data_IF_895385560629
#
_entry.id   IF_895385560629
#
_cell.length_a   1.000
_cell.length_b   1.000
_cell.length_c   1.000
_cell.angle_alpha   90.00
_cell.angle_beta   90.00
_cell.angle_gamma   90.00
#
_symmetry.space_group_name_H-M   'P 1'
#
loop_
_entity.id
_entity.type
_entity.pdbx_description
1 polymer ?
#
# COMPACT_ATOMS: atom_id res chain seq x y z
N UNK A 1 -15.11 9.55 -2.29
CA UNK A 1 -14.28 8.37 -1.46
C UNK A 1 -13.78 8.80 -0.57
N UNK A 2 -13.86 7.35 0.54
CA UNK A 2 -13.26 7.40 2.02
C UNK A 2 -12.66 6.84 1.53
N UNK A 3 -11.30 7.42 2.71
CA UNK A 3 -9.76 6.49 2.56
C UNK A 3 -10.40 5.02 2.93
N UNK A 4 -9.67 4.17 2.66
CA UNK A 4 -9.68 3.08 3.32
C UNK A 4 -9.40 3.03 4.44
N UNK A 5 -10.39 2.60 5.63
CA UNK A 5 -10.10 2.72 7.15
C UNK A 5 -9.07 1.67 7.47
N UNK A 6 -7.95 2.16 8.51
CA UNK A 6 -6.87 1.72 8.48
C UNK A 6 -6.80 -0.08 8.91
N UNK A 7 -8.13 -0.08 9.44
CA UNK A 7 -9.00 -1.29 9.95
C UNK A 7 -9.25 -2.19 8.90
N UNK A 8 -9.42 -2.50 7.72
CA UNK A 8 -9.91 -2.44 6.01
C UNK A 8 -8.81 -2.90 5.61
N UNK A 9 -7.63 -2.55 5.92
CA UNK A 9 -6.60 -2.47 4.84
C UNK A 9 -5.18 -3.60 5.90
N UNK A 10 -5.36 -3.23 7.25
CA UNK A 10 -4.98 -4.00 8.18
C UNK A 10 -5.39 -5.56 8.13
N UNK A 11 -6.86 -6.04 8.28
CA UNK A 11 -7.59 -7.35 7.74
C UNK A 11 -7.30 -7.52 6.70
N UNK A 12 -7.45 -6.78 5.77
CA UNK A 12 -7.33 -7.41 4.29
C UNK A 12 -5.76 -7.89 4.19
N UNK A 13 -5.31 -7.09 4.21
CA UNK A 13 -3.20 -7.57 4.46
C UNK A 13 -3.07 -9.19 5.06
N UNK A 14 -3.91 -9.11 6.74
CA UNK A 14 -3.79 -10.48 7.17
C UNK A 14 -4.54 -11.66 6.39
N UNK A 15 -5.70 -11.48 5.64
CA UNK A 15 -6.63 -12.23 4.46
C UNK A 15 -5.50 -12.50 3.43
N UNK A 16 -5.17 -11.73 2.77
CA UNK A 16 -4.54 -12.00 0.99
C UNK A 16 -2.85 -12.64 1.77
N UNK A 17 -2.55 -12.65 2.83
CA UNK A 17 -1.05 -12.97 3.16
C UNK A 17 -1.67 -14.52 3.82
N UNK A 18 -2.55 -14.65 3.98
CA UNK A 18 -3.03 -16.10 5.00
C UNK A 18 -1.74 -15.94 6.15
N UNK A 19 -2.14 -14.69 6.64
CA UNK A 19 -1.28 -14.80 8.21
C UNK A 19 -2.11 -15.51 8.92
N UNK A 20 -1.20 -16.32 9.89
CA UNK A 20 -1.70 -16.87 11.36
C UNK A 20 -2.20 -15.44 11.92
N UNK A 21 -3.29 -15.91 12.58
CA UNK A 21 -3.64 -14.59 13.80
C UNK A 21 -4.03 -15.21 15.24
N UNK A 22 -3.74 -14.67 16.26
CA UNK A 22 -4.31 -14.95 17.57
C UNK A 22 -5.37 -13.93 17.76
N UNK A 23 -6.48 -14.07 18.17
CA UNK A 23 -7.89 -13.47 18.13
C UNK A 23 -8.32 -13.05 19.79
N UNK A 24 -8.03 -12.46 20.64
CA UNK A 24 -8.01 -12.56 22.10
C UNK A 24 -9.81 -12.09 22.26
N UNK A 25 -10.74 -12.48 22.87
CA UNK A 25 -12.13 -12.39 23.38
C UNK A 25 -11.94 -11.34 24.54
N UNK A 26 -13.19 -10.25 24.78
CA UNK A 26 -13.48 -10.13 26.34
C UNK A 26 -13.15 -11.13 27.46
N UNK A 27 -14.05 -12.06 26.61
CA UNK A 27 -14.41 -13.13 27.87
C UNK A 27 -12.95 -13.65 28.55
N UNK A 28 -11.77 -13.49 27.94
CA UNK A 28 -9.68 -14.14 27.42
C UNK A 28 -10.16 -15.04 27.12
N UNK A 29 -11.08 -15.68 26.11
CA UNK A 29 -10.64 -16.76 25.27
C UNK A 29 -9.64 -16.50 24.25
N UNK A 30 -9.01 -17.23 23.70
CA UNK A 30 -7.86 -17.20 22.62
C UNK A 30 -8.72 -17.81 21.42
N UNK A 31 -8.17 -17.70 20.19
CA UNK A 31 -8.78 -18.08 19.00
C UNK A 31 -7.91 -17.85 18.06
N UNK A 32 -7.18 -18.83 17.23
CA UNK A 32 -5.84 -19.16 16.58
C UNK A 32 -6.86 -19.52 14.92
N UNK A 33 -6.26 -18.76 14.26
CA UNK A 33 -6.39 -19.50 13.10
C UNK A 33 -6.15 -18.62 11.70
N UNK A 34 -6.68 -17.99 10.41
CA UNK A 34 -6.21 -17.60 8.81
C UNK A 34 -7.82 -17.20 8.70
N UNK A 35 -7.20 -15.33 8.64
CA UNK A 35 -8.55 -14.72 8.55
C UNK A 35 -9.31 -14.90 7.10
N UNK A 36 -10.37 -15.27 6.84
CA UNK A 36 -10.34 -15.40 5.29
C UNK A 36 -11.68 -15.00 4.51
N UNK A 37 -12.38 -14.06 5.43
CA UNK A 37 -13.49 -12.89 5.08
C UNK A 37 -13.37 -11.94 6.15
N UNK A 38 -14.34 -10.65 6.22
CA UNK A 38 -14.59 -9.81 7.12
C UNK A 38 -15.66 -8.99 6.55
N UNK A 39 -16.11 -8.59 7.37
CA UNK A 39 -17.24 -6.91 7.04
C UNK A 39 -17.15 -6.10 7.62
N UNK A 40 -18.08 -4.64 8.16
CA UNK A 40 -17.98 -3.93 8.90
C UNK A 40 -18.16 -4.42 11.12
N UNK A 41 -18.83 -5.52 10.59
CA UNK A 41 -19.16 -6.04 12.28
C UNK A 41 -18.87 -7.43 12.59
N UNK A 42 -18.13 -8.38 11.83
CA UNK A 42 -17.65 -9.87 11.56
C UNK A 42 -16.45 -9.81 11.33
N UNK A 43 -15.60 -11.56 11.53
CA UNK A 43 -14.40 -11.76 11.03
C UNK A 43 -14.74 -12.97 11.11
N UNK A 44 -14.59 -13.79 9.68
CA UNK A 44 -14.86 -15.25 9.48
C UNK A 44 -13.59 -16.08 9.76
N UNK A 45 -13.18 -16.50 10.66
CA UNK A 45 -11.85 -17.33 11.29
C UNK A 45 -11.96 -18.40 10.72
N UNK A 46 -10.94 -18.92 9.85
CA UNK A 46 -10.59 -20.72 10.09
C UNK A 46 -9.14 -21.63 10.69
N UNK A 47 -9.46 -21.95 11.54
CA UNK A 47 -8.96 -22.93 12.68
C UNK A 47 -7.84 -23.65 11.71
N UNK A 48 -6.94 -24.46 12.57
CA UNK A 48 -5.83 -25.17 12.07
C UNK A 48 -6.85 -26.67 11.50
N UNK A 49 -7.66 -27.26 12.16
CA UNK A 49 -8.72 -28.49 11.89
C UNK A 49 -10.12 -27.81 10.81
N UNK A 50 -9.75 -26.87 9.61
CA UNK A 50 -10.22 -26.21 8.86
C UNK A 50 -12.05 -25.79 9.73
N UNK A 51 -12.45 -25.59 10.68
CA UNK A 51 -13.44 -24.73 10.83
C UNK A 51 -13.11 -23.75 10.57
N UNK A 52 -15.05 -22.88 10.63
CA UNK A 52 -14.78 -21.83 10.35
C UNK A 52 -15.31 -21.22 11.14
N UNK A 53 -14.98 -19.94 11.95
CA UNK A 53 -15.67 -19.54 12.94
C UNK A 53 -16.31 -17.86 12.54
N UNK A 54 -17.34 -17.68 12.57
CA UNK A 54 -17.72 -16.17 12.52
C UNK A 54 -18.03 -16.00 13.96
N UNK A 55 -16.80 -14.59 14.07
CA UNK A 55 -16.48 -13.35 14.95
C UNK A 55 -17.22 -12.19 14.93
N UNK A 56 -17.88 -11.66 15.83
CA UNK A 56 -18.39 -10.74 16.22
C UNK A 56 -16.89 -9.74 16.54
N UNK A 57 -17.42 -8.79 16.05
CA UNK A 57 -15.43 -7.72 16.51
C UNK A 57 -16.16 -6.72 17.85
N UNK A 58 -17.17 -6.88 18.36
CA UNK A 58 -17.39 -6.14 19.25
C UNK A 58 -17.06 -6.91 20.52
N UNK A 59 -16.73 -8.43 20.22
CA UNK A 59 -16.68 -9.46 21.34
C UNK A 59 -14.59 -9.71 21.06
N UNK A 60 -13.72 -8.95 20.46
CA UNK A 60 -12.96 -8.86 20.44
C UNK A 60 -12.29 -7.70 21.05
N UNK A 61 -11.05 -7.81 21.73
CA UNK A 61 -10.12 -7.24 22.27
C UNK A 61 -8.88 -6.91 21.43
N UNK A 62 -8.27 -7.77 20.93
CA UNK A 62 -6.78 -7.85 20.37
C UNK A 62 -6.89 -8.50 19.16
N UNK A 63 -5.98 -8.38 18.13
CA UNK A 63 -5.53 -9.46 17.03
C UNK A 63 -3.92 -9.33 16.74
N UNK A 64 -3.64 -10.33 16.83
CA UNK A 64 -2.29 -10.77 16.92
C UNK A 64 -1.54 -11.35 15.74
N UNK A 65 -0.90 -10.63 15.04
CA UNK A 65 -0.35 -12.09 13.72
C UNK A 65 0.83 -13.08 14.54
N UNK A 66 1.12 -13.97 13.62
CA UNK A 66 2.05 -14.72 14.45
C UNK A 66 3.37 -13.67 13.66
N UNK A 67 3.67 -13.21 12.84
CA UNK A 67 4.61 -12.58 12.16
C UNK A 67 4.35 -10.95 11.45
N UNK A 68 5.42 -10.26 11.45
CA UNK A 68 4.84 -8.85 10.68
C UNK A 68 4.44 -9.21 9.51
N UNK A 69 3.85 -7.80 9.64
CA UNK A 69 2.66 -7.57 8.78
C UNK A 69 3.02 -5.87 7.86
N UNK A 70 3.55 -6.25 6.80
CA UNK A 70 3.74 -4.50 6.30
C UNK A 70 2.57 -3.95 6.11
N UNK A 71 1.98 -3.42 6.96
CA UNK A 71 1.06 -2.54 6.31
C UNK A 71 1.32 -1.49 4.64
N UNK A 72 1.45 -2.40 3.86
CA UNK A 72 1.46 -1.13 2.90
C UNK A 72 0.58 -0.69 2.31
N UNK A 73 0.53 0.39 1.91
CA UNK A 73 -0.30 1.77 1.89
C UNK A 73 -0.98 1.01 0.34
N UNK A 74 -2.13 0.17 0.21
CA UNK A 74 -2.84 -0.34 -0.75
C UNK A 74 -3.56 0.57 -1.46
N UNK A 75 -3.47 1.89 -1.48
CA UNK A 75 -4.35 2.86 -2.12
C UNK A 75 -4.76 2.64 -3.49
N UNK A 76 -3.58 1.60 -4.14
CA UNK A 76 -4.15 1.80 -5.71
C UNK A 76 -4.09 0.45 -6.26
N UNK A 77 -5.22 -0.38 -6.01
CA UNK A 77 -5.64 -1.77 -6.94
C UNK A 77 -7.11 -2.04 -6.54
N UNK A 78 -8.44 -0.69 -7.16
CA UNK A 78 -9.66 -1.69 -7.60
C UNK A 78 -9.16 -0.48 -8.85
N UNK A 79 -8.99 -1.50 -9.93
CA UNK A 79 -9.24 -1.01 -11.12
C UNK A 79 -10.18 -2.21 -11.28
N UNK A 80 -11.09 -1.62 -11.88
CA UNK A 80 -11.86 -2.75 -12.70
C UNK A 80 -11.38 -3.41 -13.68
N UNK A 81 -11.29 -5.01 -13.36
CA UNK A 81 -10.98 -6.07 -14.52
C UNK A 81 -12.20 -5.62 -15.52
N UNK A 82 -11.94 -5.25 -16.51
CA UNK A 82 -12.51 -5.60 -17.91
C UNK A 82 -11.86 -6.50 -18.70
N UNK A 83 -12.30 -7.70 -19.02
CA UNK A 83 -12.06 -8.73 -19.45
C UNK A 83 -10.74 -8.83 -20.41
N UNK A 84 -10.29 -9.86 -20.53
CA UNK A 84 -8.76 -9.77 -21.44
C UNK A 84 -9.09 -10.84 -22.68
N UNK A 85 -8.36 -10.83 -23.70
CA UNK A 85 -8.21 -11.73 -24.55
C UNK A 85 -7.17 -12.42 -24.31
N UNK A 86 -6.99 -13.77 -23.85
CA UNK A 86 -6.09 -14.75 -24.10
C UNK A 86 -4.81 -14.84 -24.62
N UNK A 87 -3.29 -15.16 -24.40
CA UNK A 87 -2.18 -15.15 -24.61
C UNK A 87 -0.98 -15.43 -23.92
N UNK A 88 -1.04 -16.78 -23.67
CA UNK A 88 1.04 -17.46 -23.30
C UNK A 88 1.59 -17.14 -22.52
N UNK A 89 2.08 -18.06 -21.52
CA UNK A 89 2.60 -18.16 -20.44
C UNK A 89 4.11 -18.25 -20.58
N UNK A 90 5.19 -17.94 -19.73
CA UNK A 90 6.13 -18.74 -18.97
C UNK A 90 7.11 -17.91 -17.87
N UNK A 91 6.93 -18.25 -17.20
CA UNK A 91 7.91 -19.01 -15.49
C UNK A 91 8.86 -17.75 -15.64
N UNK A 92 9.24 -17.03 -14.50
CA UNK A 92 10.50 -17.44 -13.26
C UNK A 92 10.17 -16.36 -12.63
N UNK A 93 10.24 -17.03 -11.19
CA UNK A 93 10.34 -16.75 -10.10
C UNK A 93 11.64 -15.59 -9.58
N UNK A 94 11.19 -14.72 -9.34
CA UNK A 94 12.81 -14.14 -8.42
C UNK A 94 12.18 -13.42 -7.53
N UNK A 95 12.98 -13.39 -6.10
CA UNK A 95 12.25 -13.21 -5.05
C UNK A 95 12.16 -11.06 -4.85
N UNK A 96 12.23 -10.16 -3.57
CA UNK A 96 11.90 -9.30 -3.90
C UNK A 96 13.18 -8.72 -4.36
N UNK A 97 12.79 -7.80 -5.58
CA UNK A 97 13.65 -6.93 -6.28
C UNK A 97 14.13 -5.60 -4.88
N UNK A 98 15.38 -5.71 -4.34
CA UNK A 98 15.98 -4.08 -4.12
C UNK A 98 15.23 -3.05 -4.91
N UNK A 99 14.83 -2.29 -4.31
CA UNK A 99 14.36 -1.17 -4.52
C UNK A 99 15.71 -0.02 -4.56
N UNK A 100 15.86 -0.10 -6.02
CA UNK A 100 16.76 0.83 -6.76
C UNK A 100 16.82 2.39 -6.37
N UNK A 101 17.25 3.07 -5.12
CA UNK A 101 17.65 4.84 -4.70
C UNK A 101 18.33 4.90 -5.51
N UNK A 102 18.22 6.41 -6.18
CA UNK A 102 19.04 7.38 -6.70
C UNK A 102 18.78 8.71 -6.86
N UNK A 103 19.43 9.36 -6.48
CA UNK A 103 19.38 10.94 -6.43
C UNK A 103 19.25 11.27 -7.81
N UNK A 104 18.25 12.45 -8.35
CA UNK A 104 18.17 12.61 -9.85
C UNK A 104 17.84 14.21 -9.68
N UNK A 105 17.81 14.80 -10.83
CA UNK A 105 17.49 15.96 -10.89
C UNK A 105 15.73 16.17 -11.15
N UNK A 106 15.65 17.32 -10.64
CA UNK A 106 13.86 17.33 -10.47
C UNK A 106 13.27 17.26 -12.27
N UNK A 107 13.92 18.08 -12.77
CA UNK A 107 13.61 18.61 -14.29
C UNK A 107 13.85 17.42 -15.13
N UNK A 108 14.96 16.19 -14.72
CA UNK A 108 14.75 14.89 -15.56
C UNK A 108 13.27 14.08 -15.65
N UNK A 109 12.75 14.19 -14.66
CA UNK A 109 11.68 13.65 -14.38
C UNK A 109 10.58 14.00 -15.19
N UNK A 110 10.24 13.17 -15.98
CA UNK A 110 9.27 13.26 -17.61
C UNK A 110 7.80 12.93 -16.89
N UNK A 111 6.74 13.52 -16.83
CA UNK A 111 5.65 13.24 -16.29
C UNK A 111 4.33 13.14 -17.91
N UNK A 112 3.79 12.01 -17.51
CA UNK A 112 2.55 11.45 -18.46
C UNK A 112 1.48 12.78 -18.68
N UNK A 113 1.01 13.13 -20.06
CA UNK A 113 -0.08 14.20 -20.27
C UNK A 113 -1.54 13.88 -19.48
N UNK A 114 -1.92 12.55 -18.86
CA UNK A 114 -2.71 11.82 -18.65
C UNK A 114 -2.65 12.63 -17.11
N UNK A 115 -1.43 12.86 -16.09
CA UNK A 115 -1.11 13.34 -14.46
C UNK A 115 -1.22 14.77 -15.16
N UNK A 116 -1.05 15.36 -16.13
CA UNK A 116 -0.97 17.13 -16.28
C UNK A 116 -2.48 17.53 -16.22
N UNK A 117 -3.19 16.44 -16.58
CA UNK A 117 -4.48 16.92 -17.00
C UNK A 117 -5.40 16.58 -15.46
N UNK A 118 -4.67 15.62 -14.40
CA UNK A 118 -5.55 15.14 -13.37
C UNK A 118 -4.67 15.25 -12.04
N UNK A 119 -4.42 17.11 -12.06
CA UNK A 119 -3.47 17.61 -10.84
C UNK A 119 -3.78 17.17 -9.53
N UNK A 120 -2.98 16.38 -8.52
CA UNK A 120 -3.09 15.94 -7.02
C UNK A 120 -3.79 17.37 -6.37
N UNK A 121 -4.85 16.71 -5.70
CA UNK A 121 -5.46 17.66 -4.42
C UNK A 121 -4.42 18.59 -3.90
N UNK A 122 -4.25 19.68 -3.83
CA UNK A 122 -3.77 20.93 -2.97
C UNK A 122 -3.26 20.59 -1.21
N UNK A 123 -4.48 19.88 -0.67
CA UNK A 123 -4.28 19.22 0.98
C UNK A 123 -3.26 18.21 0.58
N UNK A 124 -2.75 17.10 -0.51
CA UNK A 124 -2.01 16.31 -0.59
C UNK A 124 -0.32 17.20 -0.45
N UNK A 125 -0.60 17.59 -1.41
CA UNK A 125 0.79 18.24 -1.83
C UNK A 125 1.18 19.34 -0.80
N UNK A 126 0.44 19.77 -0.08
CA UNK A 126 1.03 20.65 0.87
C UNK A 126 1.33 20.19 2.81
N UNK A 127 0.65 18.89 2.63
CA UNK A 127 0.75 17.71 3.49
C UNK A 127 2.18 17.20 3.45
N UNK A 128 2.47 17.16 2.23
CA UNK A 128 4.15 16.47 1.96
C UNK A 128 4.97 17.72 1.98
N UNK A 129 4.76 18.96 1.37
CA UNK A 129 5.59 19.82 1.76
C UNK A 129 5.57 20.20 3.15
N UNK A 130 4.98 20.03 4.28
CA UNK A 130 4.65 20.30 5.62
C UNK A 130 5.76 19.50 6.19
N UNK A 131 5.67 17.82 5.65
CA UNK A 131 6.29 16.86 6.13
C UNK A 131 7.85 17.05 5.96
N UNK A 132 8.14 17.30 4.53
CA UNK A 132 9.50 17.28 3.77
C UNK A 132 10.32 18.76 4.86
N UNK A 133 9.63 19.84 5.25
CA UNK A 133 9.80 21.10 5.97
C UNK A 133 10.44 20.12 7.01
N UNK A 134 9.54 19.30 8.08
CA UNK A 134 9.71 18.87 9.27
C UNK A 134 11.46 17.97 9.24
N UNK A 135 11.27 16.95 8.31
CA UNK A 135 11.34 15.92 8.28
C UNK A 135 12.89 16.33 7.51
N UNK A 136 13.56 16.87 6.94
CA UNK A 136 14.55 17.10 5.40
C UNK A 136 14.03 15.90 4.29
N UNK A 137 12.89 15.09 4.22
CA UNK A 137 13.15 14.20 3.17
C UNK A 137 11.93 13.65 3.09
N UNK A 138 10.92 12.98 2.03
CA UNK A 138 9.81 12.61 2.01
C UNK A 138 10.15 10.59 1.89
N UNK A 139 8.94 10.66 3.26
CA UNK A 139 8.94 9.15 3.79
C UNK A 139 9.09 8.36 2.96
N UNK A 140 8.53 8.33 1.59
CA UNK A 140 8.08 7.17 0.78
C UNK A 140 8.91 8.49 -1.14
N UNK A 141 9.87 7.48 -1.42
CA UNK A 141 10.37 8.05 -2.69
C UNK A 141 9.33 8.21 -3.81
N UNK A 142 9.84 9.28 -4.95
CA UNK A 142 8.64 9.40 -6.43
C UNK A 142 9.59 7.96 -6.70
N UNK A 143 8.28 7.26 -7.43
CA UNK A 143 8.73 6.32 -8.28
C UNK A 143 9.20 6.64 -10.27
N UNK A 144 9.90 6.40 -10.42
CA UNK A 144 10.52 6.14 -12.11
C UNK A 144 10.76 5.46 -12.67
N UNK A 145 10.66 5.56 -13.68
CA UNK A 145 11.02 4.11 -14.20
C UNK A 145 12.52 4.21 -14.94
N UNK A 146 13.20 3.50 -15.35
CA UNK A 146 14.95 3.47 -15.08
C UNK A 146 14.83 3.94 -16.75
N UNK A 147 14.36 3.32 -17.76
CA UNK A 147 15.04 3.76 -19.10
C UNK A 147 14.00 4.93 -19.75
N UNK A 148 13.08 5.42 -18.76
CA UNK A 148 12.50 6.43 -20.03
C UNK A 148 12.40 8.02 -18.82
N UNK A 149 12.75 8.28 -18.22
CA UNK A 149 12.61 8.60 -15.97
C UNK A 149 10.88 9.07 -16.06
N UNK A 150 10.34 8.31 -16.54
CA UNK A 150 8.86 9.00 -16.79
C UNK A 150 8.49 8.63 -15.35
N UNK A 151 7.36 9.59 -14.16
CA UNK A 151 6.62 9.72 -13.39
C UNK A 151 6.17 8.19 -13.24
N UNK A 152 6.19 7.51 -12.34
CA UNK A 152 4.91 5.82 -12.13
C UNK A 152 4.32 6.49 -11.01
N UNK A 153 5.03 6.75 -9.71
CA UNK A 153 4.36 7.33 -8.75
C UNK A 153 4.63 8.53 -7.91
N UNK A 154 4.48 8.88 -7.10
CA UNK A 154 4.69 10.11 -6.02
C UNK A 154 4.38 11.58 -7.13
N UNK A 155 3.20 11.75 -7.96
CA UNK A 155 2.99 13.08 -8.41
C UNK A 155 2.81 13.98 -7.95
N UNK A 156 2.38 14.33 -6.28
CA UNK A 156 2.21 15.04 -5.34
C UNK A 156 3.28 15.29 -4.71
N UNK A 157 4.05 14.50 -4.82
CA UNK A 157 5.54 14.85 -3.97
C UNK A 157 6.59 15.42 -4.74
N UNK A 158 6.45 14.87 -6.30
CA UNK A 158 7.18 15.65 -7.51
C UNK A 158 5.95 16.97 -7.42
N UNK A 159 5.41 17.33 -7.46
CA UNK A 159 4.83 18.78 -7.34
C UNK A 159 5.15 19.31 -6.19
N UNK A 160 4.99 19.01 -4.98
CA UNK A 160 5.18 19.93 -3.88
C UNK A 160 7.16 20.00 -3.71
N UNK A 161 7.77 18.95 -3.73
CA UNK A 161 9.45 19.35 -4.64
C UNK A 161 9.32 20.43 -5.29
N UNK A 162 9.13 20.66 -6.28
CA UNK A 162 8.64 21.85 -7.50
C UNK A 162 8.44 22.75 -6.85
N UNK A 163 7.53 23.03 -5.64
CA UNK A 163 7.37 24.00 -4.82
C UNK A 163 8.20 24.25 -3.79
N UNK A 164 8.88 23.79 -3.39
CA UNK A 164 9.35 23.82 -2.87
C UNK A 164 10.93 24.51 -3.29
N UNK A 165 10.82 24.47 -4.68
CA UNK A 165 12.28 24.85 -5.36
C UNK A 165 13.47 23.69 -5.06
N UNK A 166 13.26 22.58 -5.18
CA UNK A 166 14.18 21.30 -5.14
C UNK A 166 14.81 20.98 -6.32
N UNK A 167 16.16 20.91 -6.42
CA UNK A 167 17.10 20.88 -7.48
C UNK A 167 16.86 19.59 -7.79
N UNK A 168 16.96 18.53 -6.88
CA UNK A 168 17.62 17.01 -6.96
C UNK A 168 16.60 16.22 -5.68
N UNK A 169 16.38 15.03 -6.48
CA UNK A 169 15.20 14.44 -5.17
C UNK A 169 15.82 12.82 -5.37
N UNK A 170 15.35 12.43 -4.08
CA UNK A 170 15.98 10.53 -4.10
C UNK A 170 14.36 9.94 -4.73
N UNK A 171 14.79 9.02 -5.88
CA UNK A 171 14.24 8.68 -6.56
C UNK A 171 13.53 6.79 -6.58
N UNK A 172 13.11 5.91 -6.30
CA UNK A 172 12.79 4.80 -6.62
C UNK A 172 12.62 4.74 -8.06
N UNK A 173 13.36 3.70 -8.56
CA UNK A 173 14.10 3.43 -10.01
C UNK A 173 13.06 1.82 -10.20
N UNK A 174 11.96 2.03 -10.91
CA UNK A 174 11.47 0.71 -11.23
C UNK A 174 11.73 0.24 -12.51
N UNK A 175 11.65 -1.03 -12.43
CA UNK A 175 12.14 -1.55 -13.71
C UNK A 175 10.69 -1.49 -15.22
#
# INVERSE_FOLDING_TARGET
MKDPAFQDVFLNNLRKGKVHVTVYLFNGAQLKGVIKAFDTYTIVLQTSDKKQLLIYKHGITTIVPSQTVEIIKDFEEQVPQGEAPEGEAENKAIGPTSATIRKVKLEDIKISQALLNTPPRREKVEKFKQQYLQTGRFEKYIKVKENTMMLVDGYAKYVAAKELNLKEVEVEIVK
#
